data_IF_951445562707
#
_entry.id   IF_951445562707
#
_cell.length_a   1.000
_cell.length_b   1.000
_cell.length_c   1.000
_cell.angle_alpha   90.00
_cell.angle_beta   90.00
_cell.angle_gamma   90.00
#
_symmetry.space_group_name_H-M   'P 1'
#
loop_
_entity.id
_entity.type
_entity.pdbx_description
1 polymer ?
2 non-polymer ?
3 water ?
#
# COMPACT_ATOMS: atom_id res chain seq x y z
N UNK A 1 4.97 4.75 10.05
CA UNK A 1 6.21 5.45 10.51
C UNK A 1 5.96 6.43 11.66
N UNK A 2 6.89 6.44 12.62
CA UNK A 2 6.82 7.37 13.74
C UNK A 2 7.37 8.71 13.32
N UNK A 3 6.53 9.73 13.52
CA UNK A 3 6.93 11.10 13.32
C UNK A 3 6.95 11.78 14.69
N UNK A 4 7.95 12.64 14.90
CA UNK A 4 8.03 13.42 16.12
C UNK A 4 8.08 14.90 15.78
N UNK A 5 7.47 15.71 16.62
CA UNK A 5 7.30 17.13 16.37
C UNK A 5 7.20 17.84 17.74
N UNK A 6 7.57 19.11 17.80
CA UNK A 6 7.54 19.87 19.04
C UNK A 6 7.06 21.30 18.84
N UNK A 7 6.33 21.82 19.83
CA UNK A 7 5.69 23.13 19.73
C UNK A 7 6.51 24.23 20.39
N UNK A 8 7.83 24.18 20.21
CA UNK A 8 8.70 25.31 20.58
C UNK A 8 9.70 25.55 19.48
N UNK A 9 10.90 25.93 19.86
CA UNK A 9 12.04 25.93 18.95
C UNK A 9 12.90 24.71 19.27
N UNK A 10 12.33 23.77 20.02
CA UNK A 10 13.15 22.74 20.66
C UNK A 10 13.58 21.62 19.71
N UNK A 11 12.83 21.45 18.62
CA UNK A 11 13.27 20.56 17.55
C UNK A 11 13.60 21.34 16.29
N UNK A 12 13.92 22.62 16.47
CA UNK A 12 14.39 23.51 15.40
C UNK A 12 13.28 23.87 14.41
N UNK A 13 12.05 23.48 14.73
CA UNK A 13 10.92 23.66 13.82
C UNK A 13 10.86 22.60 12.74
N UNK A 14 11.43 21.42 13.02
CA UNK A 14 11.44 20.33 12.05
C UNK A 14 10.78 19.09 12.60
N UNK A 15 9.91 18.48 11.80
CA UNK A 15 9.44 17.13 12.07
C UNK A 15 10.55 16.11 11.72
N UNK A 16 10.58 15.00 12.46
CA UNK A 16 11.57 13.94 12.25
C UNK A 16 10.82 12.64 12.06
N UNK A 17 11.29 11.81 11.13
CA UNK A 17 10.78 10.43 11.07
C UNK A 17 11.74 9.54 11.83
N UNK A 18 11.22 8.75 12.75
CA UNK A 18 12.06 7.86 13.53
C UNK A 18 11.90 6.43 13.04
N UNK A 19 12.82 6.02 12.18
CA UNK A 19 12.89 4.66 11.67
C UNK A 19 13.37 3.71 12.77
N UNK A 20 13.08 2.39 12.64
CA UNK A 20 13.58 1.41 13.61
C UNK A 20 15.07 1.57 13.91
N UNK A 21 15.42 1.55 15.18
CA UNK A 21 16.76 1.92 15.62
C UNK A 21 16.74 2.56 16.99
N UNK A 22 17.86 3.16 17.38
CA UNK A 22 17.97 3.72 18.72
C UNK A 22 18.51 5.14 18.73
N UNK A 23 17.86 6.02 19.46
CA UNK A 23 18.18 7.44 19.42
C UNK A 23 18.46 8.00 20.81
N UNK A 24 19.63 8.60 20.96
CA UNK A 24 19.99 9.31 22.17
C UNK A 24 19.47 10.75 22.08
N UNK A 25 18.60 11.11 23.02
CA UNK A 25 17.96 12.42 23.08
C UNK A 25 18.50 13.20 24.29
N UNK A 26 18.95 14.42 24.04
CA UNK A 26 19.50 15.29 25.08
C UNK A 26 19.96 16.60 24.50
N UNK A 27 20.58 17.44 25.33
CA UNK A 27 21.01 18.78 24.88
C UNK A 27 22.46 18.92 24.40
N UNK A 28 23.32 17.95 24.73
CA UNK A 28 24.73 18.02 24.31
C UNK A 28 25.06 17.25 23.02
N UNK A 29 24.17 16.34 22.62
CA UNK A 29 24.33 15.58 21.37
C UNK A 29 24.07 16.46 20.14
N UNK A 30 24.54 16.04 18.97
CA UNK A 30 24.26 16.73 17.71
C UNK A 30 23.12 16.02 16.97
N UNK A 31 23.09 16.13 15.64
CA UNK A 31 22.06 15.47 14.83
C UNK A 31 22.62 14.39 13.91
N UNK A 32 22.59 13.16 14.39
CA UNK A 32 23.06 12.00 13.65
C UNK A 32 21.81 11.25 13.17
N UNK A 33 22.01 10.11 12.54
CA UNK A 33 20.94 9.16 12.28
C UNK A 33 20.47 8.55 13.61
N UNK A 34 21.22 8.78 14.68
CA UNK A 34 21.00 8.13 15.97
C UNK A 34 21.15 9.08 17.16
N UNK A 35 21.04 10.37 16.89
CA UNK A 35 21.09 11.38 17.94
C UNK A 35 20.10 12.49 17.66
N UNK A 36 19.41 12.95 18.70
CA UNK A 36 18.43 14.03 18.57
C UNK A 36 18.70 15.14 19.60
N UNK A 37 18.93 16.35 19.11
CA UNK A 37 19.20 17.49 19.98
C UNK A 37 17.94 18.26 20.35
N UNK A 38 17.80 18.53 21.66
CA UNK A 38 16.65 19.20 22.25
C UNK A 38 17.15 20.26 23.25
N UNK A 39 17.08 21.52 22.84
CA UNK A 39 17.80 22.66 23.45
C UNK A 39 17.62 22.98 24.94
N UNK A 40 16.43 22.67 25.49
CA UNK A 40 15.97 23.21 26.79
C UNK A 40 16.88 23.02 28.02
N UNK A 41 16.61 23.85 29.03
CA UNK A 41 17.45 24.02 30.21
C UNK A 41 17.24 22.93 31.28
N UNK A 42 16.00 22.47 31.41
CA UNK A 42 15.65 21.46 32.42
C UNK A 42 15.98 20.02 31.98
N UNK A 43 16.50 19.85 30.76
CA UNK A 43 16.83 18.51 30.28
C UNK A 43 18.34 18.23 30.33
N UNK A 44 18.68 16.99 30.69
CA UNK A 44 20.07 16.55 30.88
C UNK A 44 20.91 16.53 29.61
N UNK A 45 22.22 16.42 29.79
CA UNK A 45 23.20 16.31 28.71
C UNK A 45 22.79 15.15 27.79
N UNK A 46 22.53 14.00 28.42
CA UNK A 46 21.93 12.85 27.76
C UNK A 46 20.70 12.48 28.59
N UNK A 47 19.52 12.73 28.04
CA UNK A 47 18.29 12.64 28.84
C UNK A 47 17.46 11.38 28.62
N UNK A 48 17.24 11.01 27.36
CA UNK A 48 16.34 9.91 27.01
C UNK A 48 16.84 9.01 25.88
N UNK A 49 16.34 7.79 25.87
CA UNK A 49 16.61 6.84 24.82
C UNK A 49 15.28 6.51 24.16
N UNK A 50 15.16 6.78 22.87
CA UNK A 50 14.02 6.31 22.06
C UNK A 50 14.47 5.12 21.24
N UNK A 51 13.73 4.02 21.34
CA UNK A 51 14.02 2.82 20.58
C UNK A 51 12.74 2.40 19.87
N UNK A 52 12.82 2.33 18.54
CA UNK A 52 11.70 1.94 17.69
C UNK A 52 12.01 0.54 17.19
N UNK A 53 11.08 -0.37 17.38
CA UNK A 53 11.32 -1.74 16.95
C UNK A 53 10.76 -1.94 15.56
N UNK A 54 11.16 -3.04 14.93
CA UNK A 54 10.74 -3.38 13.58
C UNK A 54 9.31 -3.96 13.64
N UNK A 55 8.57 -3.93 12.52
CA UNK A 55 7.16 -4.35 12.54
C UNK A 55 6.92 -5.79 13.02
N UNK A 56 5.78 -5.96 13.67
CA UNK A 56 5.28 -7.25 14.09
C UNK A 56 4.64 -7.92 12.87
N UNK A 57 4.33 -9.20 13.00
CA UNK A 57 3.68 -9.98 11.94
C UNK A 57 2.27 -9.47 11.61
N UNK A 58 1.58 -8.97 12.63
CA UNK A 58 0.21 -8.50 12.54
C UNK A 58 0.06 -7.08 12.00
N UNK A 59 1.16 -6.33 12.01
CA UNK A 59 1.12 -4.90 11.68
C UNK A 59 0.69 -4.63 10.23
N UNK A 60 0.98 -5.57 9.35
CA UNK A 60 0.51 -5.47 7.98
C UNK A 60 -1.02 -5.57 7.89
N UNK A 61 -1.61 -6.35 8.81
CA UNK A 61 -3.05 -6.59 8.82
C UNK A 61 -3.84 -5.64 9.72
N UNK A 62 -3.22 -5.10 10.75
CA UNK A 62 -3.92 -4.21 11.69
C UNK A 62 -3.63 -2.73 11.48
N UNK A 63 -2.48 -2.42 10.88
CA UNK A 63 -2.08 -1.02 10.70
C UNK A 63 -1.47 -0.43 11.96
N UNK A 64 -1.32 -1.25 13.00
CA UNK A 64 -0.77 -0.81 14.29
C UNK A 64 0.68 -0.39 14.18
N UNK A 65 1.17 0.36 15.18
CA UNK A 65 2.50 0.96 15.10
C UNK A 65 3.64 0.07 15.61
N UNK A 66 4.87 0.33 15.13
CA UNK A 66 6.06 -0.26 15.71
C UNK A 66 6.16 0.13 17.18
N UNK A 67 6.70 -0.77 17.99
CA UNK A 67 6.88 -0.52 19.42
C UNK A 67 7.87 0.60 19.64
N UNK A 68 7.44 1.59 20.42
CA UNK A 68 8.23 2.77 20.75
C UNK A 68 8.65 2.66 22.22
N UNK A 69 9.95 2.54 22.45
CA UNK A 69 10.48 2.33 23.81
C UNK A 69 11.12 3.60 24.34
N UNK A 70 10.80 3.94 25.58
CA UNK A 70 11.36 5.14 26.20
C UNK A 70 12.10 4.78 27.49
N UNK A 71 13.39 5.07 27.52
CA UNK A 71 14.20 4.94 28.73
C UNK A 71 14.68 6.30 29.18
N UNK A 72 14.51 6.58 30.46
CA UNK A 72 15.09 7.74 31.15
C UNK A 72 16.53 7.36 31.48
N UNK A 73 17.48 8.26 31.22
CA UNK A 73 18.89 7.96 31.46
C UNK A 73 19.42 8.50 32.79
N UNK A 74 18.92 7.94 33.88
CA UNK A 74 19.28 8.35 35.24
C UNK A 74 19.28 9.88 35.39
N UNK A 75 18.13 10.47 35.05
CA UNK A 75 17.97 11.92 34.99
C UNK A 75 17.55 12.48 36.35
N UNK A 76 17.98 13.70 36.64
CA UNK A 76 17.57 14.37 37.86
C UNK A 76 16.04 14.59 37.90
N UNK A 77 15.48 15.07 36.79
CA UNK A 77 14.08 15.48 36.76
C UNK A 77 13.16 14.46 36.11
N UNK A 78 13.74 13.41 35.54
CA UNK A 78 12.98 12.31 34.96
C UNK A 78 12.36 12.59 33.60
N UNK A 79 11.63 11.60 33.11
CA UNK A 79 10.94 11.65 31.83
C UNK A 79 9.49 11.21 32.04
N UNK A 80 8.56 11.85 31.34
CA UNK A 80 7.15 11.45 31.38
C UNK A 80 6.64 11.12 29.97
N UNK A 81 5.73 10.14 29.89
CA UNK A 81 5.06 9.83 28.63
C UNK A 81 3.57 9.74 28.89
N UNK A 82 2.80 10.59 28.21
CA UNK A 82 1.38 10.73 28.47
C UNK A 82 1.13 11.04 29.94
N UNK A 83 1.97 11.94 30.46
CA UNK A 83 1.84 12.48 31.82
C UNK A 83 2.09 11.47 32.93
N UNK A 84 2.31 10.21 32.55
CA UNK A 84 2.70 9.17 33.50
C UNK A 84 4.23 9.11 33.57
N UNK A 85 4.76 8.93 34.77
CA UNK A 85 6.20 8.89 34.97
C UNK A 85 6.81 7.63 34.37
N UNK A 86 7.72 7.82 33.43
CA UNK A 86 8.57 6.71 32.98
C UNK A 86 9.74 6.66 33.94
N UNK A 87 10.14 5.44 34.26
CA UNK A 87 11.36 5.23 35.01
C UNK A 87 11.65 3.76 34.92
N UNK A 88 12.16 3.22 36.02
CA UNK A 88 12.41 1.79 36.16
C UNK A 88 13.34 1.35 35.03
N UNK A 89 12.87 0.40 34.23
CA UNK A 89 13.63 -0.13 33.13
C UNK A 89 12.96 0.26 31.82
N UNK A 90 12.39 1.46 31.82
CA UNK A 90 11.74 2.03 30.66
C UNK A 90 10.29 1.61 30.51
N UNK A 91 9.71 2.00 29.39
CA UNK A 91 8.35 1.63 29.03
C UNK A 91 8.23 1.49 27.52
N UNK A 92 7.28 0.68 27.08
CA UNK A 92 7.08 0.37 25.66
C UNK A 92 5.65 0.72 25.26
N UNK A 93 5.48 1.39 24.12
CA UNK A 93 4.17 1.92 23.74
C UNK A 93 3.66 1.42 22.39
N UNK A 94 2.37 1.08 22.36
CA UNK A 94 1.71 0.55 21.17
C UNK A 94 0.60 1.48 20.68
N UNK A 95 0.41 2.58 21.36
CA UNK A 95 -0.58 3.57 20.94
C UNK A 95 -0.04 4.39 19.79
N UNK A 96 -0.94 4.99 19.01
CA UNK A 96 -0.54 5.82 17.86
C UNK A 96 -0.20 7.26 18.26
N UNK A 97 -0.28 7.55 19.55
CA UNK A 97 -0.22 8.92 20.05
C UNK A 97 0.60 8.99 21.33
N UNK A 98 1.76 9.65 21.27
CA UNK A 98 2.66 9.74 22.42
C UNK A 98 3.07 11.17 22.77
N UNK A 99 2.77 11.60 23.98
CA UNK A 99 3.26 12.87 24.49
C UNK A 99 4.43 12.68 25.45
N UNK A 100 5.62 12.99 24.98
CA UNK A 100 6.86 12.82 25.77
C UNK A 100 7.36 14.12 26.39
N UNK A 101 7.40 14.17 27.72
CA UNK A 101 7.93 15.31 28.46
C UNK A 101 9.27 14.97 29.09
N UNK A 102 10.29 15.76 28.77
CA UNK A 102 11.62 15.57 29.34
C UNK A 102 11.88 16.57 30.46
N UNK A 103 11.92 16.08 31.69
CA UNK A 103 12.18 16.92 32.86
C UNK A 103 11.06 17.90 33.12
N UNK A 104 11.45 19.09 33.58
CA UNK A 104 10.50 20.16 33.90
C UNK A 104 10.20 21.05 32.68
N UNK A 105 10.65 20.61 31.51
CA UNK A 105 10.46 21.36 30.26
C UNK A 105 9.02 21.24 29.74
N UNK A 106 8.34 22.39 29.56
CA UNK A 106 6.90 22.37 29.23
C UNK A 106 6.60 22.04 27.76
N UNK A 107 7.55 22.28 26.86
CA UNK A 107 7.38 21.94 25.45
C UNK A 107 7.66 20.46 25.26
N UNK A 108 6.67 19.75 24.76
CA UNK A 108 6.67 18.33 24.81
C UNK A 108 7.02 17.75 23.44
N UNK A 109 7.63 16.56 23.41
CA UNK A 109 7.92 15.88 22.16
C UNK A 109 6.75 14.97 21.80
N UNK A 110 6.09 15.27 20.69
CA UNK A 110 4.89 14.55 20.28
C UNK A 110 5.13 13.51 19.20
N UNK A 111 5.05 12.24 19.58
CA UNK A 111 5.20 11.16 18.62
C UNK A 111 3.84 10.75 18.10
N UNK A 112 3.74 10.63 16.77
CA UNK A 112 2.54 10.10 16.16
C UNK A 112 2.86 9.14 15.00
N UNK A 113 2.00 8.14 14.84
CA UNK A 113 2.20 7.08 13.85
C UNK A 113 1.47 7.40 12.56
N UNK A 114 2.22 7.66 11.50
CA UNK A 114 1.63 7.80 10.19
C UNK A 114 1.60 6.44 9.49
N UNK A 115 0.42 6.03 9.04
CA UNK A 115 0.19 4.72 8.40
C UNK A 115 0.95 4.57 7.11
N UNK A 116 1.69 3.47 6.97
CA UNK A 116 2.21 3.05 5.68
C UNK A 116 2.44 1.55 5.66
N UNK A 117 1.58 0.85 4.92
CA UNK A 117 1.71 -0.57 4.68
C UNK A 117 1.76 -0.79 3.19
N UNK A 118 2.68 -1.65 2.77
CA UNK A 118 2.94 -1.88 1.37
C UNK A 118 2.66 -3.33 0.97
N UNK A 119 1.67 -3.48 0.10
CA UNK A 119 1.37 -4.74 -0.58
C UNK A 119 2.23 -4.87 -1.87
N UNK A 120 2.74 -6.08 -2.10
CA UNK A 120 3.47 -6.38 -3.32
C UNK A 120 2.63 -7.23 -4.27
N UNK A 121 2.93 -7.16 -5.56
CA UNK A 121 2.17 -7.89 -6.58
C UNK A 121 2.58 -9.36 -6.65
N UNK A 122 3.84 -9.64 -6.34
CA UNK A 122 4.33 -11.02 -6.35
C UNK A 122 5.41 -11.31 -5.30
N UNK A 123 5.64 -12.60 -4.99
CA UNK A 123 6.66 -13.03 -4.02
C UNK A 123 8.09 -12.61 -4.36
N UNK A 124 8.39 -12.50 -5.66
CA UNK A 124 9.73 -12.16 -6.15
C UNK A 124 10.16 -10.76 -5.71
N UNK A 125 9.27 -9.79 -5.90
CA UNK A 125 9.53 -8.40 -5.53
C UNK A 125 9.55 -8.22 -4.02
N UNK A 126 8.65 -8.91 -3.32
CA UNK A 126 8.61 -8.93 -1.86
C UNK A 126 9.96 -9.34 -1.26
N UNK A 127 10.49 -10.47 -1.75
CA UNK A 127 11.75 -11.04 -1.27
C UNK A 127 12.91 -10.05 -1.44
N UNK A 128 12.91 -9.39 -2.58
CA UNK A 128 13.86 -8.32 -2.91
C UNK A 128 13.79 -7.13 -1.93
N UNK A 129 12.59 -6.80 -1.42
CA UNK A 129 12.40 -5.58 -0.62
C UNK A 129 12.06 -5.74 0.88
N UNK A 130 11.66 -6.94 1.29
CA UNK A 130 11.07 -7.16 2.62
C UNK A 130 11.88 -6.65 3.80
N UNK A 131 13.15 -7.06 3.82
CA UNK A 131 14.04 -6.82 4.95
C UNK A 131 14.42 -5.35 5.03
N UNK A 132 14.65 -4.76 3.87
CA UNK A 132 14.89 -3.35 3.74
C UNK A 132 13.75 -2.52 4.32
N UNK A 133 12.52 -2.76 3.84
CA UNK A 133 11.33 -2.05 4.32
C UNK A 133 11.03 -2.33 5.79
N UNK A 134 11.30 -3.57 6.21
CA UNK A 134 11.27 -3.98 7.61
C UNK A 134 12.18 -3.10 8.47
N UNK A 135 13.32 -2.69 7.92
CA UNK A 135 14.25 -1.81 8.63
C UNK A 135 13.82 -0.36 8.57
N UNK A 136 12.95 -0.02 7.64
CA UNK A 136 12.36 1.32 7.57
C UNK A 136 11.01 1.40 8.33
N UNK A 137 10.62 0.30 8.98
CA UNK A 137 9.39 0.27 9.76
C UNK A 137 8.11 0.27 8.93
N UNK A 138 8.22 -0.28 7.72
CA UNK A 138 7.09 -0.35 6.82
C UNK A 138 6.69 -1.81 6.72
N UNK A 139 5.51 -2.17 7.26
CA UNK A 139 4.96 -3.52 7.09
C UNK A 139 4.72 -3.84 5.62
N UNK A 140 5.03 -5.07 5.24
CA UNK A 140 4.89 -5.54 3.86
C UNK A 140 4.13 -6.86 3.80
N UNK A 141 3.59 -7.18 2.63
CA UNK A 141 2.86 -8.43 2.45
C UNK A 141 2.33 -8.63 1.05
N UNK A 142 1.72 -9.80 0.84
CA UNK A 142 1.12 -10.21 -0.43
C UNK A 142 -0.39 -10.31 -0.37
N UNK A 143 -0.90 -10.63 0.81
CA UNK A 143 -2.34 -10.81 1.00
C UNK A 143 -3.04 -9.47 1.07
N UNK A 144 -4.33 -9.45 0.78
CA UNK A 144 -5.13 -8.26 0.94
C UNK A 144 -5.25 -7.89 2.41
N UNK A 145 -5.32 -6.60 2.68
CA UNK A 145 -5.36 -6.05 4.03
C UNK A 145 -6.09 -4.72 3.99
N UNK A 146 -6.92 -4.47 5.00
CA UNK A 146 -7.56 -3.17 5.21
C UNK A 146 -6.55 -2.10 5.67
N UNK A 147 -5.29 -2.46 5.86
CA UNK A 147 -4.32 -1.47 6.35
C UNK A 147 -3.39 -0.98 5.24
N UNK A 148 -3.43 -1.65 4.10
CA UNK A 148 -2.64 -1.28 2.93
C UNK A 148 -2.94 0.15 2.50
N UNK A 149 -1.86 0.91 2.28
CA UNK A 149 -1.94 2.26 1.76
C UNK A 149 -1.33 2.31 0.35
N UNK A 150 -0.41 1.39 0.06
CA UNK A 150 0.38 1.41 -1.18
C UNK A 150 0.52 0.02 -1.77
N UNK A 151 0.55 -0.03 -3.10
CA UNK A 151 0.70 -1.27 -3.85
C UNK A 151 1.85 -1.14 -4.85
N UNK A 152 2.74 -2.13 -4.83
CA UNK A 152 3.88 -2.16 -5.75
C UNK A 152 3.63 -3.05 -6.97
N UNK A 153 3.58 -2.43 -8.13
CA UNK A 153 3.40 -3.13 -9.39
C UNK A 153 4.73 -3.61 -9.95
N UNK A 154 4.67 -4.74 -10.66
CA UNK A 154 5.79 -5.16 -11.49
C UNK A 154 5.78 -4.29 -12.75
N UNK A 155 6.84 -3.50 -12.92
CA UNK A 155 7.03 -2.76 -14.16
C UNK A 155 7.78 -3.66 -15.15
N UNK A 156 7.19 -3.85 -16.33
CA UNK A 156 7.77 -4.71 -17.37
C UNK A 156 7.38 -4.24 -18.78
N UNK A 157 8.38 -4.10 -19.65
CA UNK A 157 8.21 -3.56 -21.00
C UNK A 157 7.24 -4.35 -21.90
N UNK A 158 7.26 -5.68 -21.79
CA UNK A 158 6.52 -6.54 -22.73
C UNK A 158 4.99 -6.52 -22.68
N UNK A 159 4.42 -6.77 -21.50
CA UNK A 159 3.03 -7.22 -21.40
C UNK A 159 2.04 -6.22 -20.79
N UNK A 160 0.85 -6.74 -20.51
CA UNK A 160 -0.20 -6.04 -19.81
C UNK A 160 0.20 -5.86 -18.34
N UNK A 161 -0.41 -4.87 -17.69
CA UNK A 161 -0.36 -4.80 -16.25
C UNK A 161 -1.08 -6.04 -15.70
N UNK A 162 -0.70 -6.51 -14.53
CA UNK A 162 -1.30 -7.73 -13.97
C UNK A 162 -2.67 -7.44 -13.39
N UNK A 163 -3.39 -8.51 -13.09
CA UNK A 163 -4.74 -8.42 -12.51
C UNK A 163 -4.65 -7.73 -11.16
N UNK A 164 -3.66 -8.12 -10.36
CA UNK A 164 -3.39 -7.48 -9.08
C UNK A 164 -3.35 -5.97 -9.20
N UNK A 165 -2.64 -5.47 -10.20
CA UNK A 165 -2.51 -4.03 -10.46
C UNK A 165 -3.82 -3.39 -10.92
N UNK A 166 -4.55 -4.05 -11.80
CA UNK A 166 -5.87 -3.57 -12.23
C UNK A 166 -6.78 -3.34 -11.03
N UNK A 167 -6.75 -4.30 -10.11
CA UNK A 167 -7.60 -4.32 -8.92
C UNK A 167 -7.22 -3.24 -7.89
N UNK A 168 -5.92 -3.16 -7.57
CA UNK A 168 -5.42 -2.08 -6.70
C UNK A 168 -5.76 -0.70 -7.26
N UNK A 169 -5.70 -0.56 -8.57
CA UNK A 169 -6.06 0.68 -9.21
C UNK A 169 -7.53 1.04 -8.96
N UNK A 170 -8.42 0.07 -9.22
CA UNK A 170 -9.87 0.25 -9.05
C UNK A 170 -10.32 0.39 -7.60
N UNK A 171 -9.64 -0.31 -6.70
CA UNK A 171 -9.85 -0.15 -5.25
C UNK A 171 -9.41 1.21 -4.72
N UNK A 172 -8.78 2.02 -5.59
CA UNK A 172 -8.33 3.38 -5.26
C UNK A 172 -7.00 3.47 -4.47
N UNK A 173 -6.24 2.38 -4.45
CA UNK A 173 -4.91 2.33 -3.81
C UNK A 173 -3.88 3.13 -4.61
N UNK A 174 -2.97 3.80 -3.89
CA UNK A 174 -1.83 4.46 -4.49
C UNK A 174 -0.87 3.39 -5.03
N UNK A 175 -0.55 3.49 -6.30
CA UNK A 175 0.36 2.55 -6.93
C UNK A 175 1.77 3.14 -7.07
N UNK A 176 2.76 2.35 -6.68
CA UNK A 176 4.17 2.75 -6.74
C UNK A 176 4.92 1.64 -7.46
N UNK A 177 6.19 1.88 -7.79
CA UNK A 177 7.04 0.87 -8.44
C UNK A 177 8.40 0.74 -7.75
N UNK A 178 9.23 -0.19 -8.24
CA UNK A 178 10.62 -0.41 -7.77
C UNK A 178 11.45 0.86 -7.51
N UNK A 179 11.35 1.86 -8.40
CA UNK A 179 12.21 3.04 -8.33
C UNK A 179 11.91 3.98 -7.17
N UNK A 180 10.65 4.08 -6.76
CA UNK A 180 10.29 4.80 -5.54
C UNK A 180 10.94 4.15 -4.31
N UNK A 181 10.92 2.83 -4.27
CA UNK A 181 11.55 2.04 -3.20
C UNK A 181 13.05 2.24 -3.16
N UNK A 182 13.68 2.38 -4.33
CA UNK A 182 15.09 2.75 -4.40
C UNK A 182 15.34 4.13 -3.75
N UNK A 183 14.51 5.09 -4.12
CA UNK A 183 14.60 6.48 -3.63
C UNK A 183 14.52 6.53 -2.11
N UNK A 184 13.50 5.88 -1.56
CA UNK A 184 13.25 5.87 -0.13
C UNK A 184 14.47 5.34 0.66
N UNK A 185 15.11 4.30 0.13
CA UNK A 185 16.27 3.72 0.77
C UNK A 185 17.56 4.57 0.70
N UNK A 186 17.77 5.34 -0.35
CA UNK A 186 18.98 6.17 -0.38
C UNK A 186 18.89 7.38 0.55
N UNK A 187 17.68 7.92 0.74
CA UNK A 187 17.47 9.13 1.56
C UNK A 187 16.99 8.88 2.99
N UNK A 188 16.98 7.62 3.39
CA UNK A 188 16.64 7.19 4.75
C UNK A 188 17.16 8.12 5.85
N UNK A 189 18.47 8.29 5.89
CA UNK A 189 19.13 9.08 6.95
C UNK A 189 18.77 10.58 6.92
N UNK A 190 18.68 11.14 5.72
CA UNK A 190 18.29 12.54 5.56
C UNK A 190 16.85 12.85 6.05
N UNK A 191 15.95 11.88 5.85
CA UNK A 191 14.54 11.98 6.25
C UNK A 191 14.32 11.89 7.78
N UNK A 192 15.20 11.19 8.50
CA UNK A 192 15.23 11.22 9.97
C UNK A 192 15.38 12.64 10.52
N UNK A 193 16.17 13.46 9.82
CA UNK A 193 16.47 14.83 10.24
C UNK A 193 15.36 15.80 9.84
N UNK A 194 14.60 15.42 8.82
CA UNK A 194 13.56 16.29 8.27
C UNK A 194 12.49 15.45 7.57
N UNK A 195 11.33 15.35 8.21
CA UNK A 195 10.21 14.57 7.69
C UNK A 195 9.73 15.03 6.32
N UNK A 196 9.79 16.34 6.07
CA UNK A 196 9.37 16.91 4.79
C UNK A 196 10.22 16.44 3.61
N UNK A 197 11.37 15.83 3.88
CA UNK A 197 12.22 15.25 2.83
C UNK A 197 11.72 13.88 2.38
N UNK A 198 10.64 13.41 3.02
CA UNK A 198 10.04 12.11 2.68
C UNK A 198 9.62 12.06 1.22
N UNK A 199 10.11 11.06 0.47
CA UNK A 199 9.69 10.87 -0.93
C UNK A 199 8.17 10.77 -1.05
N UNK A 200 7.62 11.47 -2.04
CA UNK A 200 6.18 11.58 -2.22
C UNK A 200 5.68 10.47 -3.14
N UNK A 201 4.90 9.56 -2.57
CA UNK A 201 4.34 8.41 -3.29
C UNK A 201 3.29 8.81 -4.32
N UNK A 202 2.54 9.88 -4.06
CA UNK A 202 1.56 10.41 -5.02
C UNK A 202 2.17 10.90 -6.33
N UNK A 203 3.32 11.58 -6.25
CA UNK A 203 4.09 11.98 -7.43
C UNK A 203 4.52 10.79 -8.25
N UNK A 204 5.02 9.74 -7.60
CA UNK A 204 5.34 8.50 -8.29
C UNK A 204 4.10 7.91 -8.97
N UNK A 205 3.01 7.81 -8.21
CA UNK A 205 1.73 7.31 -8.69
C UNK A 205 1.14 8.11 -9.87
N UNK A 206 1.05 9.44 -9.74
CA UNK A 206 0.53 10.30 -10.83
C UNK A 206 1.39 10.15 -12.09
N UNK A 207 2.69 10.01 -11.89
CA UNK A 207 3.64 9.82 -12.96
C UNK A 207 3.46 8.50 -13.72
N UNK A 208 3.10 7.45 -12.99
CA UNK A 208 2.80 6.14 -13.57
C UNK A 208 1.55 6.19 -14.48
N UNK A 209 0.45 6.77 -14.00
CA UNK A 209 -0.78 6.91 -14.79
C UNK A 209 -0.55 7.70 -16.08
N UNK A 210 0.16 8.82 -15.97
CA UNK A 210 0.53 9.69 -17.08
C UNK A 210 1.39 8.96 -18.14
N UNK A 211 2.49 8.37 -17.69
CA UNK A 211 3.46 7.71 -18.57
C UNK A 211 3.02 6.35 -19.13
N UNK A 212 1.82 5.91 -18.74
CA UNK A 212 1.32 4.58 -19.07
C UNK A 212 0.01 4.58 -19.85
N UNK A 213 0.01 3.84 -20.97
CA UNK A 213 -1.16 3.64 -21.83
C UNK A 213 -2.00 2.45 -21.35
N UNK A 214 -1.68 1.91 -20.18
CA UNK A 214 -2.33 0.72 -19.64
C UNK A 214 -3.26 1.08 -18.48
N UNK A 215 -3.44 2.37 -18.28
CA UNK A 215 -4.27 2.87 -17.22
C UNK A 215 -5.31 3.81 -17.80
N UNK A 216 -6.58 3.59 -17.42
CA UNK A 216 -7.63 4.54 -17.75
C UNK A 216 -7.32 5.92 -17.16
N UNK A 217 -8.07 6.93 -17.61
CA UNK A 217 -7.89 8.30 -17.13
C UNK A 217 -8.02 8.33 -15.62
N UNK A 218 -9.06 7.67 -15.12
CA UNK A 218 -9.39 7.63 -13.69
C UNK A 218 -9.96 6.27 -13.29
N UNK A 219 -9.73 5.84 -12.03
CA UNK A 219 -10.43 4.67 -11.51
C UNK A 219 -11.94 4.87 -11.50
N UNK A 220 -12.39 6.12 -11.35
CA UNK A 220 -13.80 6.45 -11.23
C UNK A 220 -14.56 6.30 -12.55
N UNK A 221 -13.86 6.46 -13.67
CA UNK A 221 -14.47 6.22 -14.97
C UNK A 221 -14.94 4.76 -15.09
N UNK A 222 -14.07 3.83 -14.72
CA UNK A 222 -14.31 2.39 -14.89
C UNK A 222 -15.37 1.81 -13.98
N UNK A 223 -15.37 2.23 -12.72
CA UNK A 223 -16.30 1.70 -11.73
C UNK A 223 -17.74 1.77 -12.25
N UNK A 224 -18.41 0.62 -12.25
CA UNK A 224 -19.81 0.46 -12.72
C UNK A 224 -20.06 0.78 -14.18
N UNK A 225 -19.01 0.78 -14.99
CA UNK A 225 -19.18 1.11 -16.40
C UNK A 225 -19.85 -0.02 -17.18
N UNK A 226 -19.86 -1.23 -16.61
CA UNK A 226 -20.43 -2.41 -17.27
C UNK A 226 -21.63 -2.99 -16.53
N UNK A 227 -22.25 -2.19 -15.68
CA UNK A 227 -23.49 -2.61 -15.04
C UNK A 227 -24.58 -2.79 -16.08
N UNK A 228 -25.38 -3.84 -15.92
CA UNK A 228 -26.37 -4.23 -16.92
C UNK A 228 -25.93 -5.43 -17.73
N UNK A 229 -24.61 -5.60 -17.87
CA UNK A 229 -24.01 -6.74 -18.54
C UNK A 229 -23.73 -7.87 -17.56
N UNK A 230 -23.83 -9.10 -18.05
CA UNK A 230 -23.49 -10.27 -17.26
C UNK A 230 -22.44 -11.08 -18.01
N UNK A 231 -21.56 -11.76 -17.27
CA UNK A 231 -20.56 -12.60 -17.91
C UNK A 231 -20.31 -13.88 -17.14
N UNK A 232 -19.90 -14.91 -17.88
CA UNK A 232 -19.51 -16.19 -17.33
C UNK A 232 -18.00 -16.28 -17.28
N UNK A 233 -17.47 -16.92 -16.24
CA UNK A 233 -16.05 -16.81 -15.93
C UNK A 233 -15.50 -18.14 -15.38
N UNK A 234 -14.62 -18.77 -16.15
CA UNK A 234 -14.06 -20.07 -15.76
C UNK A 234 -13.06 -19.99 -14.60
N UNK A 235 -13.57 -20.30 -13.40
CA UNK A 235 -12.77 -20.41 -12.16
C UNK A 235 -12.09 -19.09 -11.74
N UNK A 236 -10.87 -18.87 -12.24
CA UNK A 236 -10.07 -17.64 -12.07
C UNK A 236 -9.63 -17.26 -10.64
N UNK A 237 -8.66 -16.35 -10.54
CA UNK A 237 -8.19 -15.83 -9.26
C UNK A 237 -9.27 -14.99 -8.59
N UNK A 238 -9.22 -14.88 -7.26
CA UNK A 238 -10.19 -14.08 -6.50
C UNK A 238 -10.08 -12.59 -6.80
N UNK A 239 -8.86 -12.14 -7.13
CA UNK A 239 -8.64 -10.77 -7.65
C UNK A 239 -9.55 -10.52 -8.85
N UNK A 240 -9.61 -11.49 -9.75
CA UNK A 240 -10.35 -11.41 -11.00
C UNK A 240 -11.86 -11.26 -10.78
N UNK A 241 -12.39 -11.97 -9.78
CA UNK A 241 -13.80 -11.91 -9.39
C UNK A 241 -14.17 -10.50 -8.94
N UNK A 242 -13.39 -10.00 -7.98
CA UNK A 242 -13.63 -8.71 -7.38
C UNK A 242 -13.41 -7.55 -8.33
N UNK A 243 -12.44 -7.72 -9.23
CA UNK A 243 -12.17 -6.76 -10.28
C UNK A 243 -13.41 -6.54 -11.13
N UNK A 244 -13.98 -7.65 -11.61
CA UNK A 244 -15.16 -7.61 -12.47
C UNK A 244 -16.40 -7.05 -11.79
N UNK A 245 -16.53 -7.30 -10.49
CA UNK A 245 -17.62 -6.76 -9.69
C UNK A 245 -17.57 -5.25 -9.59
N UNK A 246 -16.37 -4.72 -9.46
CA UNK A 246 -16.16 -3.27 -9.40
C UNK A 246 -16.54 -2.61 -10.72
N UNK A 247 -16.42 -3.35 -11.81
CA UNK A 247 -16.83 -2.88 -13.13
C UNK A 247 -18.34 -2.95 -13.30
N UNK A 248 -19.00 -3.54 -12.30
CA UNK A 248 -20.46 -3.63 -12.27
C UNK A 248 -20.98 -4.82 -13.05
N UNK A 249 -20.28 -5.94 -12.96
CA UNK A 249 -20.61 -7.12 -13.74
C UNK A 249 -21.34 -8.16 -12.89
N UNK A 250 -22.37 -8.79 -13.47
CA UNK A 250 -23.01 -9.97 -12.89
C UNK A 250 -22.17 -11.17 -13.29
N UNK A 251 -21.69 -11.94 -12.31
CA UNK A 251 -20.73 -13.01 -12.59
C UNK A 251 -21.20 -14.43 -12.27
N UNK A 252 -21.26 -15.27 -13.30
CA UNK A 252 -21.44 -16.70 -13.14
C UNK A 252 -20.08 -17.38 -13.29
N UNK A 253 -19.74 -18.27 -12.34
CA UNK A 253 -18.44 -18.95 -12.40
C UNK A 253 -18.55 -20.46 -12.63
N UNK A 254 -18.27 -20.88 -13.86
CA UNK A 254 -18.25 -22.31 -14.22
C UNK A 254 -16.84 -22.91 -14.10
N UNK A 255 -16.74 -24.23 -14.20
CA UNK A 255 -15.48 -24.91 -13.97
C UNK A 255 -14.92 -25.64 -15.19
N UNK A 256 -15.73 -26.51 -15.81
CA UNK A 256 -15.25 -27.40 -16.87
C UNK A 256 -15.13 -26.78 -18.27
N UNK A 257 -15.96 -25.77 -18.55
CA UNK A 257 -16.21 -25.29 -19.93
C UNK A 257 -17.22 -26.21 -20.60
N UNK A 258 -17.31 -27.45 -20.10
CA UNK A 258 -18.39 -28.37 -20.47
C UNK A 258 -19.54 -28.26 -19.48
N UNK A 259 -19.48 -27.21 -18.64
CA UNK A 259 -20.56 -26.86 -17.72
C UNK A 259 -21.43 -25.75 -18.32
N UNK A 260 -21.24 -25.49 -19.61
CA UNK A 260 -22.02 -24.49 -20.34
C UNK A 260 -23.32 -25.10 -20.87
N UNK A 261 -24.42 -24.86 -20.15
CA UNK A 261 -25.74 -25.33 -20.55
C UNK A 261 -26.37 -24.33 -21.50
N UNK A 262 -27.60 -24.61 -21.92
CA UNK A 262 -28.42 -23.61 -22.63
C UNK A 262 -28.87 -22.52 -21.64
N UNK A 263 -28.96 -22.91 -20.37
CA UNK A 263 -29.23 -21.98 -19.28
C UNK A 263 -28.33 -20.75 -19.33
N UNK A 264 -27.02 -21.00 -19.35
CA UNK A 264 -26.01 -19.94 -19.31
C UNK A 264 -26.05 -19.00 -20.51
N UNK A 265 -26.01 -19.56 -21.71
CA UNK A 265 -26.06 -18.76 -22.96
C UNK A 265 -27.22 -17.77 -22.96
N UNK A 266 -28.40 -18.24 -22.59
CA UNK A 266 -29.64 -17.47 -22.60
C UNK A 266 -29.65 -16.30 -21.61
N UNK A 267 -28.75 -16.34 -20.62
CA UNK A 267 -28.69 -15.31 -19.58
C UNK A 267 -27.29 -14.69 -19.40
N UNK A 268 -26.40 -14.94 -20.36
CA UNK A 268 -25.03 -14.41 -20.31
C UNK A 268 -24.69 -13.67 -21.60
N UNK A 269 -24.13 -12.47 -21.44
CA UNK A 269 -23.83 -11.57 -22.56
C UNK A 269 -22.46 -11.86 -23.21
N UNK A 270 -21.47 -12.16 -22.38
CA UNK A 270 -20.14 -12.59 -22.86
C UNK A 270 -19.44 -13.45 -21.81
N UNK A 271 -18.28 -13.99 -22.16
CA UNK A 271 -17.59 -14.92 -21.29
C UNK A 271 -16.10 -14.57 -21.17
N UNK A 272 -15.57 -14.73 -19.96
CA UNK A 272 -14.20 -14.39 -19.65
C UNK A 272 -13.43 -15.68 -19.39
N UNK A 273 -12.31 -15.82 -20.11
CA UNK A 273 -11.51 -17.04 -20.08
C UNK A 273 -10.11 -16.80 -19.54
N UNK A 274 -9.55 -17.85 -18.94
CA UNK A 274 -8.13 -17.88 -18.58
C UNK A 274 -7.27 -17.84 -19.85
N UNK A 275 -5.99 -17.50 -19.69
CA UNK A 275 -5.07 -17.43 -20.82
C UNK A 275 -4.92 -18.79 -21.51
N UNK A 276 -4.86 -19.86 -20.73
CA UNK A 276 -4.63 -21.22 -21.23
C UNK A 276 -5.80 -21.77 -22.05
N UNK A 277 -6.99 -21.66 -21.48
CA UNK A 277 -8.22 -22.15 -22.10
C UNK A 277 -8.62 -21.34 -23.35
N UNK A 278 -8.21 -20.07 -23.38
CA UNK A 278 -8.52 -19.16 -24.49
C UNK A 278 -7.81 -19.52 -25.80
N UNK A 279 -6.60 -20.07 -25.69
CA UNK A 279 -5.77 -20.31 -26.87
C UNK A 279 -5.97 -21.69 -27.51
N UNK A 280 -6.01 -22.74 -26.70
CA UNK A 280 -6.13 -24.11 -27.21
C UNK A 280 -7.56 -24.56 -27.48
N UNK A 281 -8.46 -24.28 -26.54
CA UNK A 281 -9.86 -24.68 -26.66
C UNK A 281 -10.70 -23.66 -27.44
N UNK A 282 -10.25 -23.33 -28.66
CA UNK A 282 -11.04 -22.53 -29.58
C UNK A 282 -11.89 -23.45 -30.43
N UNK A 283 -11.64 -24.75 -30.27
CA UNK A 283 -12.36 -25.79 -30.99
C UNK A 283 -13.64 -26.19 -30.24
N UNK A 284 -13.64 -25.99 -28.92
CA UNK A 284 -14.72 -26.52 -28.08
C UNK A 284 -15.55 -25.48 -27.31
N UNK A 285 -15.30 -24.17 -27.53
CA UNK A 285 -16.14 -23.16 -26.88
C UNK A 285 -17.37 -22.74 -27.71
N UNK A 286 -18.45 -22.25 -27.03
CA UNK A 286 -19.78 -22.03 -27.62
C UNK A 286 -19.79 -21.12 -28.86
N UNK A 287 -20.72 -21.41 -29.77
CA UNK A 287 -20.77 -20.79 -31.09
C UNK A 287 -21.25 -19.33 -31.13
N UNK A 288 -22.23 -19.00 -30.29
CA UNK A 288 -22.85 -17.67 -30.33
C UNK A 288 -22.28 -16.61 -29.40
N UNK A 289 -21.56 -17.03 -28.37
CA UNK A 289 -21.11 -16.11 -27.31
C UNK A 289 -19.70 -15.58 -27.55
N UNK A 290 -19.54 -14.29 -27.26
CA UNK A 290 -18.29 -13.55 -27.38
C UNK A 290 -17.36 -13.89 -26.22
N UNK A 291 -16.13 -14.30 -26.55
CA UNK A 291 -15.13 -14.70 -25.57
C UNK A 291 -13.88 -13.83 -25.57
N UNK A 292 -13.49 -13.36 -24.39
CA UNK A 292 -12.24 -12.62 -24.21
C UNK A 292 -11.49 -12.92 -22.91
N UNK A 293 -10.20 -12.60 -22.89
CA UNK A 293 -9.42 -12.69 -21.66
C UNK A 293 -9.63 -11.43 -20.83
N UNK A 294 -9.21 -11.49 -19.57
CA UNK A 294 -9.22 -10.33 -18.69
C UNK A 294 -8.34 -9.20 -19.24
N UNK A 295 -7.17 -9.57 -19.75
CA UNK A 295 -6.27 -8.66 -20.44
C UNK A 295 -6.94 -7.86 -21.57
N UNK A 296 -7.68 -8.55 -22.44
CA UNK A 296 -8.42 -7.90 -23.53
C UNK A 296 -9.57 -7.06 -23.01
N UNK A 297 -10.27 -7.56 -21.99
CA UNK A 297 -11.39 -6.83 -21.39
C UNK A 297 -10.90 -5.49 -20.84
N UNK A 298 -9.77 -5.53 -20.15
CA UNK A 298 -9.14 -4.34 -19.63
C UNK A 298 -8.85 -3.33 -20.73
N UNK A 299 -8.39 -3.82 -21.89
CA UNK A 299 -8.15 -2.95 -23.03
C UNK A 299 -9.44 -2.33 -23.57
N UNK A 300 -10.55 -3.08 -23.52
CA UNK A 300 -11.87 -2.49 -23.80
C UNK A 300 -12.14 -1.38 -22.79
N UNK A 301 -11.94 -1.67 -21.51
CA UNK A 301 -12.21 -0.76 -20.39
C UNK A 301 -11.50 0.60 -20.51
N UNK A 302 -10.24 0.58 -20.96
CA UNK A 302 -9.43 1.78 -21.12
C UNK A 302 -10.06 2.76 -22.13
N UNK A 303 -10.69 2.21 -23.17
CA UNK A 303 -11.33 3.02 -24.22
C UNK A 303 -12.47 3.89 -23.70
N UNK A 304 -12.75 4.97 -24.41
CA UNK A 304 -13.92 5.79 -24.13
C UNK A 304 -15.22 5.03 -24.47
N UNK A 305 -15.14 4.16 -25.48
CA UNK A 305 -16.29 3.43 -26.06
C UNK A 305 -16.89 2.29 -25.25
N UNK A 306 -16.19 1.87 -24.19
CA UNK A 306 -16.40 0.58 -23.51
C UNK A 306 -17.72 -0.19 -23.77
N UNK A 307 -18.86 0.40 -23.40
CA UNK A 307 -20.16 -0.27 -23.56
C UNK A 307 -20.59 -0.43 -25.02
N UNK A 308 -20.41 0.64 -25.80
CA UNK A 308 -20.70 0.63 -27.23
C UNK A 308 -19.83 -0.39 -27.95
N UNK A 309 -18.64 -0.63 -27.38
CA UNK A 309 -17.63 -1.53 -27.96
C UNK A 309 -17.99 -3.00 -27.75
N UNK A 310 -18.41 -3.33 -26.53
CA UNK A 310 -18.85 -4.69 -26.20
C UNK A 310 -20.24 -4.96 -26.80
N UNK A 311 -21.12 -3.98 -26.74
CA UNK A 311 -22.46 -4.12 -27.30
C UNK A 311 -22.36 -4.58 -28.76
N UNK A 312 -21.75 -3.77 -29.61
CA UNK A 312 -21.63 -4.06 -31.04
C UNK A 312 -20.82 -5.33 -31.36
N UNK A 313 -20.12 -5.86 -30.36
CA UNK A 313 -19.39 -7.12 -30.51
C UNK A 313 -20.26 -8.32 -30.16
N UNK A 314 -21.28 -8.12 -29.32
CA UNK A 314 -22.31 -9.13 -29.08
C UNK A 314 -23.21 -9.22 -30.32
N UNK A 315 -23.47 -8.07 -30.93
CA UNK A 315 -24.32 -7.96 -32.12
C UNK A 315 -23.60 -8.47 -33.38
N UNK A 316 -22.27 -8.53 -33.33
CA UNK A 316 -21.48 -9.08 -34.43
C UNK A 316 -21.50 -10.61 -34.39
N UNK A 317 -21.38 -11.18 -33.19
CA UNK A 317 -21.36 -12.62 -32.98
C UNK A 317 -22.76 -13.24 -32.77
N UNK A 318 -23.79 -12.45 -33.03
CA UNK A 318 -25.19 -12.89 -32.97
C UNK A 318 -25.90 -12.60 -34.29
N UNK A 319 -25.47 -11.54 -34.98
CA UNK A 319 -26.04 -11.09 -36.26
C UNK A 319 -27.46 -10.52 -36.07
X LIG B 1 1.71 7.99 2.87
X LIG B 1 1.33 6.85 3.64
X LIG B 1 3.21 8.28 2.94
X LIG B 1 3.58 8.35 4.30
X LIG B 1 3.54 9.61 2.26
X LIG B 1 4.48 9.45 1.23
#
# INVERSE_FOLDING_TARGET
MWIIEAEGDILKGKSRILFPGTYIVGRNVSDDSSHIQVISKSISKRHARFTILTPSEKDYFTGGPCEFEVKDLDTKFGTKVNEKVVGQNGDSYKEKDLKIQLGKCPFTINAYWRSMCIQFDNPEMLSQWASNLNLLGIPTGLRDSDATTHFVMNRQAGSSITVGTMYAFLKKTVIIDDSYLQYLSTVKESVIEDASLMPDALECFKNIIKNNDQFPSSPEDCINSLEGFSCAMLNTSSESHHLLELLGLRISTFMSLGDIDKELISKTDFVVLNNAVYDSEKISFPEGIFCLTIEQLWKIIIERNSRELISKEIERLKYATASN
GOL C1 O1 C2 O2 C3 O3
#
